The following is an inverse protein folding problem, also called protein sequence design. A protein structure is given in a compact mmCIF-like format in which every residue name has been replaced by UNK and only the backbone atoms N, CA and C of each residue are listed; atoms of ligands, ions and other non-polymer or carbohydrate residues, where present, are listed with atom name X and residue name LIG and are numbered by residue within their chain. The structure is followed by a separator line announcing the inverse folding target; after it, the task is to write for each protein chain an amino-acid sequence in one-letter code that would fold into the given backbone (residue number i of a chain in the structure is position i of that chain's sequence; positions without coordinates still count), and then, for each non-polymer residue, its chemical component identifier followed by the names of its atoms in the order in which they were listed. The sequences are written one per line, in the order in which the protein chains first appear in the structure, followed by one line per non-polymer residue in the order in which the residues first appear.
data_IF_711487017687
#
_entry.id   IF_711487017687
#
_cell.length_a   1.000
_cell.length_b   1.000
_cell.length_c   1.000
_cell.angle_alpha   90.00
_cell.angle_beta   90.00
_cell.angle_gamma   90.00
#
_symmetry.space_group_name_H-M   'P 1'
#
loop_
_entity.id
_entity.type
_entity.pdbx_description
1 polymer ?
#
# COMPACT_ATOMS: atom_id res chain seq x y z
N UNK A 1 -12.21 17.70 22.71
CA UNK A 1 -11.49 16.01 23.51
C UNK A 1 -10.99 15.55 21.85
N UNK A 2 -9.73 16.10 21.97
CA UNK A 2 -8.54 15.18 20.76
C UNK A 2 -9.01 13.75 21.37
N UNK A 3 -10.07 12.82 20.32
CA UNK A 3 -10.19 10.96 20.30
C UNK A 3 -8.66 11.20 20.14
N UNK A 4 -8.74 9.97 21.01
CA UNK A 4 -7.06 9.36 21.26
C UNK A 4 -6.96 7.97 19.60
N UNK A 5 -7.60 8.51 18.89
CA UNK A 5 -7.51 7.67 17.43
C UNK A 5 -6.33 7.19 17.48
N UNK A 6 -6.49 5.37 17.98
CA UNK A 6 -6.06 4.32 17.30
C UNK A 6 -5.93 3.80 16.27
N UNK A 7 -4.92 3.38 15.39
CA UNK A 7 -4.87 2.49 14.27
C UNK A 7 -4.62 1.30 14.76
N UNK A 8 -5.49 0.25 14.42
CA UNK A 8 -5.36 -1.01 14.90
C UNK A 8 -5.26 -1.93 13.50
N UNK A 9 -4.22 -2.86 13.73
CA UNK A 9 -4.30 -4.35 12.35
C UNK A 9 -5.44 -4.82 12.28
N UNK A 10 -5.97 -4.88 11.32
CA UNK A 10 -7.46 -6.12 11.44
C UNK A 10 -7.42 -6.99 10.57
N UNK A 11 -6.35 -7.08 9.43
CA UNK A 11 -5.49 -8.68 9.02
C UNK A 11 -4.22 -8.08 8.54
N UNK A 12 -3.44 -9.59 9.13
CA UNK A 12 -1.99 -9.80 8.33
C UNK A 12 -1.73 -10.78 7.80
N UNK A 13 -0.90 -11.12 6.67
CA UNK A 13 -0.63 -12.00 5.94
C UNK A 13 0.63 -12.23 5.78
N UNK A 14 1.51 -13.27 4.79
CA UNK A 14 2.56 -13.25 4.79
C UNK A 14 2.54 -13.76 3.07
N UNK A 15 3.39 -12.85 2.62
CA UNK A 15 3.51 -13.21 0.97
C UNK A 15 4.53 -14.37 0.63
N UNK A 16 5.03 -14.98 -0.31
CA UNK A 16 5.64 -15.73 -0.95
C UNK A 16 5.44 -15.43 -2.48
N UNK A 17 6.39 -15.26 -3.32
CA UNK A 17 6.59 -14.81 -4.41
C UNK A 17 8.16 -15.79 -4.89
N UNK A 18 7.47 -16.99 -5.70
CA UNK A 18 8.67 -18.10 -6.24
C UNK A 18 8.84 -16.97 -7.87
N UNK A 19 9.89 -17.40 -8.27
CA UNK A 19 10.21 -17.19 -9.66
C UNK A 19 9.01 -17.72 -10.51
N UNK A 20 8.57 -16.84 -11.65
CA UNK A 20 7.61 -16.94 -12.05
C UNK A 20 6.33 -15.98 -11.62
N UNK A 21 6.30 -16.16 -10.22
CA UNK A 21 4.79 -15.32 -9.37
C UNK A 21 5.18 -13.68 -9.86
N UNK A 22 3.73 -13.03 -9.38
CA UNK A 22 3.34 -12.20 -9.52
C UNK A 22 2.22 -11.78 -8.63
N UNK A 23 2.40 -10.55 -8.07
CA UNK A 23 0.63 -9.83 -7.31
C UNK A 23 0.06 -9.00 -8.43
N UNK A 24 -0.87 -9.52 -8.72
CA UNK A 24 -1.91 -8.92 -9.93
C UNK A 24 -2.39 -7.09 -8.97
N UNK A 25 -2.52 -6.05 -10.10
CA UNK A 25 -2.82 -4.89 -9.28
C UNK A 25 -3.98 -4.76 -8.60
N UNK A 26 -4.09 -4.50 -7.76
CA UNK A 26 -5.19 -4.25 -6.69
C UNK A 26 -4.99 -2.81 -5.90
N UNK A 27 -6.38 -2.98 -4.82
CA UNK A 27 -6.20 -1.86 -3.74
C UNK A 27 -6.63 -2.88 -2.28
N UNK A 28 -6.71 -2.25 -1.35
CA UNK A 28 -7.05 -3.02 -0.24
C UNK A 28 -8.37 -2.20 -0.10
N UNK A 29 -9.67 -2.66 0.09
CA UNK A 29 -11.03 -2.13 0.35
C UNK A 29 -11.42 -2.45 1.77
N UNK A 30 -12.16 -2.25 2.97
CA UNK A 30 -12.05 -1.67 3.99
C UNK A 30 -10.80 -1.66 5.41
N UNK A 31 -10.19 -0.64 4.38
CA UNK A 31 -8.68 -0.58 5.09
C UNK A 31 -8.51 1.03 5.05
N UNK A 32 -7.68 1.61 5.67
CA UNK A 32 -7.29 2.74 5.50
C UNK A 32 -5.75 2.68 5.27
N UNK A 33 -5.12 2.54 6.11
CA UNK A 33 -3.75 2.32 6.02
C UNK A 33 -3.16 0.76 6.27
N UNK A 34 -2.53 0.70 4.92
CA UNK A 34 -1.48 -0.61 4.09
C UNK A 34 -0.21 -0.74 4.64
N UNK A 35 0.47 -1.76 5.33
CA UNK A 35 1.93 -1.97 5.50
C UNK A 35 2.27 -3.09 4.74
N UNK A 36 3.36 -3.16 4.28
CA UNK A 36 4.45 -4.22 3.70
C UNK A 36 5.51 -4.30 4.66
N UNK A 37 6.25 -5.28 5.28
CA UNK A 37 7.14 -5.43 5.81
C UNK A 37 8.06 -6.52 4.93
N UNK A 38 9.74 -6.11 5.21
CA UNK A 38 10.06 -7.07 4.15
C UNK A 38 11.61 -7.98 5.41
N UNK A 39 11.32 -8.91 5.91
CA UNK A 39 12.31 -9.72 6.60
C UNK A 39 13.66 -9.88 5.95
N UNK A 40 13.38 -10.19 4.71
CA UNK A 40 14.88 -10.10 3.75
C UNK A 40 14.59 -9.31 2.56
N UNK A 41 16.09 -9.76 1.79
CA UNK A 41 15.95 -8.82 0.60
C UNK A 41 17.21 -9.26 -0.07
N UNK A 42 17.05 -9.47 -1.32
CA UNK A 42 18.11 -9.59 -2.52
C UNK A 42 17.78 -8.69 -3.47
N UNK A 43 18.72 -8.19 -3.64
CA UNK A 43 18.78 -6.99 -5.22
C UNK A 43 18.16 -7.63 -6.43
N UNK A 44 17.63 -8.80 -6.87
CA UNK A 44 17.64 -9.04 -8.13
C UNK A 44 15.91 -9.30 -8.06
N UNK A 45 15.38 -9.07 -6.45
CA UNK A 45 13.85 -8.98 -6.24
C UNK A 45 12.89 -7.98 -6.62
N UNK A 46 11.86 -8.07 -7.73
CA UNK A 46 11.22 -7.26 -8.10
C UNK A 46 10.62 -6.42 -6.75
N UNK A 47 10.99 -4.84 -6.42
CA UNK A 47 10.20 -3.64 -5.96
C UNK A 47 8.51 -3.91 -5.99
N UNK A 48 7.96 -3.50 -5.18
CA UNK A 48 6.71 -2.70 -4.63
C UNK A 48 6.68 -1.65 -6.14
N UNK A 49 5.51 -1.77 -6.79
CA UNK A 49 5.03 -1.11 -7.68
C UNK A 49 3.86 -0.22 -7.45
N UNK A 50 3.70 0.78 -7.28
CA UNK A 50 2.41 2.00 -7.17
C UNK A 50 2.03 2.55 -8.60
N UNK A 51 0.60 2.21 -8.43
CA UNK A 51 -0.02 3.09 -10.04
C UNK A 51 0.01 4.74 -9.16
N UNK A 52 -0.13 5.56 -10.13
CA UNK A 52 -0.35 7.29 -9.68
C UNK A 52 -1.76 7.15 -9.82
N UNK A 53 -2.43 7.41 -9.06
CA UNK A 53 -3.68 8.05 -9.14
C UNK A 53 -4.10 9.20 -9.90
N UNK A 54 -4.61 9.10 -10.78
CA UNK A 54 -4.79 10.59 -11.68
C UNK A 54 -5.64 9.69 -13.00
N UNK A 55 -7.22 10.22 -13.38
CA UNK A 55 -7.50 9.58 -14.77
C UNK A 55 -6.67 11.07 -15.27
N UNK A 56 -6.14 10.50 -16.19
CA UNK A 56 -5.55 11.27 -17.36
C UNK A 56 -6.13 11.54 -18.39
N UNK A 57 -6.94 12.19 -18.90
CA UNK A 57 -7.89 12.57 -20.28
C UNK A 57 -6.85 12.82 -21.32
N UNK A 58 -5.80 13.01 -21.17
CA UNK A 58 -4.64 13.54 -22.15
C UNK A 58 -3.60 13.14 -21.98
N UNK A 59 -2.52 11.97 -22.68
CA UNK A 59 -1.56 11.76 -22.53
C UNK A 59 -0.39 11.98 -22.63
N UNK A 60 0.80 12.87 -22.01
CA UNK A 60 1.17 13.80 -22.51
C UNK A 60 2.79 12.65 -23.01
N UNK A 61 3.79 12.80 -23.97
CA UNK A 61 4.91 12.24 -23.64
C UNK A 61 6.08 13.12 -23.06
N UNK A 62 6.54 12.59 -22.05
CA UNK A 62 7.69 13.09 -21.13
C UNK A 62 9.14 13.24 -21.29
N UNK A 63 10.20 14.09 -22.10
CA UNK A 63 11.32 13.83 -21.99
C UNK A 63 11.84 13.18 -21.05
N UNK A 64 11.43 13.25 -20.03
CA UNK A 64 11.90 12.41 -18.78
C UNK A 64 10.98 12.28 -17.76
N UNK A 65 11.07 10.96 -17.36
CA UNK A 65 9.58 10.69 -16.66
C UNK A 65 10.58 10.47 -14.78
N UNK A 66 9.61 10.99 -14.09
CA UNK A 66 9.68 10.69 -12.74
C UNK A 66 8.99 10.50 -11.99
N UNK A 67 8.99 10.90 -10.68
CA UNK A 67 7.88 10.61 -9.38
C UNK A 67 6.85 10.94 -9.67
N UNK A 68 6.64 12.40 -10.19
CA UNK A 68 5.42 13.20 -10.36
C UNK A 68 5.11 13.14 -11.99
N UNK A 69 5.37 12.79 -12.95
CA UNK A 69 4.71 12.34 -13.97
C UNK A 69 4.68 10.94 -14.53
N UNK A 70 5.26 9.69 -14.09
CA UNK A 70 5.34 8.80 -14.13
C UNK A 70 3.93 7.80 -13.94
N UNK A 71 3.37 7.44 -14.78
CA UNK A 71 2.14 6.87 -14.26
C UNK A 71 2.53 5.68 -12.98
N UNK A 72 3.53 4.93 -13.48
CA UNK A 72 3.83 3.88 -12.62
C UNK A 72 5.21 4.28 -11.58
N UNK A 73 5.45 4.37 -10.46
CA UNK A 73 6.73 4.11 -9.96
C UNK A 73 6.70 3.05 -9.08
N UNK A 74 8.32 2.67 -9.07
CA UNK A 74 8.54 1.46 -8.04
C UNK A 74 9.62 1.54 -6.54
N UNK A 75 9.04 1.37 -5.55
CA UNK A 75 9.64 1.46 -4.64
C UNK A 75 11.03 1.15 -4.27
N UNK A 76 11.96 1.08 -4.64
CA UNK A 76 12.96 0.55 -3.45
C UNK A 76 12.88 -0.22 -2.41
N UNK A 77 12.87 -1.41 -2.38
CA UNK A 77 12.92 -2.05 -0.58
C UNK A 77 14.27 -2.70 0.04
N UNK A 78 14.35 -1.96 1.19
CA UNK A 78 15.28 -2.50 2.36
C UNK A 78 15.19 -3.43 2.90
N UNK A 79 16.16 -4.72 3.53
CA UNK A 79 15.79 -5.46 4.37
C UNK A 79 15.42 -4.54 5.85
N UNK A 80 14.54 -5.02 6.53
CA UNK A 80 13.74 -4.48 8.33
C UNK A 80 12.68 -3.32 7.61
N UNK A 81 12.99 -3.10 6.25
CA UNK A 81 11.84 -1.45 6.06
C UNK A 81 10.42 -1.90 6.19
N UNK A 82 9.57 -1.26 7.03
CA UNK A 82 8.30 -1.08 6.51
C UNK A 82 7.75 0.28 5.80
N UNK A 83 7.04 -0.13 4.85
CA UNK A 83 6.45 0.70 3.62
C UNK A 83 4.97 0.93 4.29
N UNK A 84 4.46 2.18 4.46
CA UNK A 84 2.91 2.42 4.92
C UNK A 84 2.28 3.32 3.50
N UNK A 85 1.58 2.78 3.19
CA UNK A 85 0.48 3.50 2.19
C UNK A 85 -1.16 3.59 2.58
N UNK A 86 -1.44 4.45 1.68
CA UNK A 86 -2.99 4.46 1.64
C UNK A 86 -3.83 3.35 1.18
N UNK A 87 -4.34 2.44 1.30
CA UNK A 87 -4.77 1.47 1.24
C UNK A 87 -5.66 1.62 0.02
N UNK A 88 -5.76 2.41 -0.29
CA UNK A 88 -6.41 2.36 -1.89
C UNK A 88 -5.70 3.20 -3.02
N UNK A 89 -4.40 3.05 -2.61
CA UNK A 89 -3.52 3.37 -3.86
C UNK A 89 -2.76 1.91 -4.13
N UNK A 90 -3.60 1.93 -5.93
CA UNK A 90 -3.62 0.86 -6.62
C UNK A 90 -1.73 0.02 -6.41
N UNK A 91 -1.26 -1.15 -6.45
CA UNK A 91 -0.14 -1.36 -6.13
C UNK A 91 -0.49 -2.57 -6.74
N UNK A 92 0.83 -3.42 -6.98
CA UNK A 92 1.00 -4.84 -7.63
C UNK A 92 2.97 -4.95 -7.23
N UNK A 93 3.01 -5.97 -7.57
CA UNK A 93 4.59 -6.90 -7.62
C UNK A 93 4.51 -7.42 -9.34
N UNK A 94 6.14 -6.57 -9.62
CA UNK A 94 6.12 -7.55 -11.08
C UNK A 94 6.35 -9.00 -10.71
N UNK A 95 6.12 -9.81 -11.65
CA UNK A 95 7.06 -10.87 -12.12
C UNK A 95 8.50 -11.05 -11.84
N UNK A 96 8.51 -12.28 -10.14
CA UNK A 96 9.87 -12.61 -9.81
C UNK A 96 10.64 -13.18 -10.98
N UNK A 97 11.83 -12.58 -11.40
CA UNK A 97 12.61 -13.35 -12.79
C UNK A 97 13.85 -14.04 -12.19
N UNK A 98 14.05 -13.97 -10.63
CA UNK A 98 14.73 -14.13 -9.93
C UNK A 98 14.75 -15.87 -9.53
N UNK A 99 15.77 -16.57 -8.91
CA UNK A 99 15.73 -17.66 -8.43
C UNK A 99 15.63 -17.69 -6.78
N UNK A 100 15.58 -16.11 -5.96
CA UNK A 100 15.36 -16.00 -4.94
C UNK A 100 14.09 -15.63 -4.81
N UNK A 101 13.46 -16.62 -3.43
CA UNK A 101 11.80 -15.72 -2.90
C UNK A 101 11.77 -14.58 -2.34
N UNK A 102 10.76 -13.96 -2.78
CA UNK A 102 10.38 -12.86 -2.16
C UNK A 102 9.36 -13.21 -1.62
N UNK A 103 9.93 -12.75 0.23
CA UNK A 103 9.10 -12.62 1.30
C UNK A 103 8.84 -11.20 1.64
N UNK A 104 7.26 -10.96 2.12
CA UNK A 104 7.12 -9.68 2.94
C UNK A 104 5.80 -10.29 3.53
N UNK A 105 5.78 -9.69 4.54
CA UNK A 105 4.28 -9.29 5.48
C UNK A 105 3.94 -8.09 5.33
N UNK A 106 2.34 -8.82 4.84
CA UNK A 106 1.92 -7.35 4.96
C UNK A 106 0.52 -7.61 6.19
N UNK A 107 -0.20 -6.29 5.63
CA UNK A 107 -1.53 -6.23 6.94
C UNK A 107 -2.10 -4.73 6.33
N UNK A 108 -3.33 -4.96 6.66
CA UNK A 108 -4.55 -3.79 6.69
C UNK A 108 -4.50 -3.17 7.95
N UNK A 109 -5.42 -1.98 8.19
CA UNK A 109 -5.36 -1.37 9.65
C UNK A 109 -6.56 -0.33 9.09
N UNK A 110 -7.25 -0.35 10.64
CA UNK A 110 -8.23 0.59 10.47
C UNK A 110 -8.30 1.57 11.63
N UNK A 111 -8.85 2.80 11.81
CA UNK A 111 -8.95 3.30 13.10
C UNK A 111 -10.09 3.01 13.68
N UNK A 112 -9.62 3.21 15.17
CA UNK A 112 -10.39 2.53 16.24
C UNK A 112 -11.14 4.02 17.28
N UNK A 113 -12.30 4.16 17.53
CA UNK A 113 -13.03 5.41 17.99
C UNK A 113 -13.78 6.20 17.00
N UNK A 114 -14.53 6.76 17.42
CA UNK A 114 -14.90 7.87 16.92
C UNK A 114 -14.11 9.31 16.19
N UNK A 115 -14.26 9.34 14.34
CA UNK A 115 -13.83 9.52 13.86
C UNK A 115 -14.68 11.20 12.97
N UNK A 116 -13.62 12.25 12.90
CA UNK A 116 -14.31 13.88 11.88
C UNK A 116 -14.60 14.07 13.24
N UNK A 117 -15.71 14.97 12.96
CA UNK A 117 -15.83 16.30 14.01
C UNK A 117 -17.42 16.64 13.05
N UNK A 118 -18.53 16.95 14.33
CA UNK A 118 -19.98 17.23 13.97
C UNK A 118 -19.78 18.13 13.33
N UNK A 119 -19.38 19.52 13.80
CA UNK A 119 -19.65 21.23 13.10
C UNK A 119 -18.99 20.92 11.40
N UNK A 120 -17.94 20.07 11.28
CA UNK A 120 -17.63 20.39 9.49
C UNK A 120 -18.44 18.78 8.95
N UNK A 121 -19.34 18.50 9.61
CA UNK A 121 -20.51 17.20 8.86
C UNK A 121 -19.86 16.10 8.45
N UNK A 122 -18.69 15.76 9.40
CA UNK A 122 -17.52 14.55 9.04
C UNK A 122 -17.42 13.52 10.32
N UNK A 123 -18.60 13.48 11.55
CA UNK A 123 -18.62 12.84 12.45
C UNK A 123 -18.65 11.33 11.91
N UNK A 124 -17.91 10.72 12.09
CA UNK A 124 -18.17 9.11 11.90
C UNK A 124 -18.11 8.13 13.54
N UNK A 125 -19.31 7.67 13.87
CA UNK A 125 -19.43 7.06 15.04
C UNK A 125 -19.03 5.67 15.18
N UNK A 126 -18.21 5.25 15.06
CA UNK A 126 -17.26 4.34 15.20
C UNK A 126 -18.10 2.93 16.20
N UNK A 127 -17.72 3.63 17.09
CA UNK A 127 -17.83 3.07 18.65
C UNK A 127 -19.55 2.37 18.85
N UNK A 128 -20.24 3.10 17.89
CA UNK A 128 -21.93 2.73 17.95
C UNK A 128 -22.26 1.70 17.11
N UNK A 129 -21.49 1.48 15.96
CA UNK A 129 -21.17 0.15 14.61
C UNK A 129 -21.38 -0.93 14.93
N UNK A 130 -21.34 -1.22 16.47
CA UNK A 130 -21.01 -2.78 16.67
C UNK A 130 -22.48 -3.31 17.62
#
# INVERSE_FOLDING_TARGET
MASTDKLVITQSWLNKNKKGESHHEHVHPNSMVSGVWYPQIHESLPPIQFRHRGQRDVSLQAEKYNTFNSATFMLPMKRGELILFPSNLTHSVPVNNSEEERISLSFNSWPKGNMGDIKSLTYLPLDRCV
#
